data_IF_476192427940
#
_entry.id   IF_476192427940
#
_cell.length_a   1.000
_cell.length_b   1.000
_cell.length_c   1.000
_cell.angle_alpha   90.00
_cell.angle_beta   90.00
_cell.angle_gamma   90.00
#
_symmetry.space_group_name_H-M   'P 1'
#
loop_
_entity.id
_entity.type
_entity.pdbx_description
1 polymer ?
#
# COMPACT_ATOMS: atom_id res chain seq x y z
N UNK A 1 25.75 0.64 9.10
CA UNK A 1 24.72 0.34 9.07
C UNK A 1 23.65 0.63 8.96
N UNK A 2 22.85 1.55 8.43
CA UNK A 2 21.97 2.26 8.27
C UNK A 2 20.43 1.74 7.42
N UNK A 3 19.47 1.56 8.45
CA UNK A 3 17.83 1.19 8.01
C UNK A 3 17.21 2.71 7.65
N UNK A 4 16.41 2.91 6.58
CA UNK A 4 15.41 3.60 5.99
C UNK A 4 14.52 3.10 5.66
N UNK A 5 13.47 3.44 6.80
CA UNK A 5 12.13 3.37 7.46
C UNK A 5 11.36 4.14 5.78
N UNK A 6 10.83 3.56 4.75
CA UNK A 6 10.24 4.09 3.71
C UNK A 6 8.64 3.73 3.76
N UNK A 7 7.97 4.80 4.42
CA UNK A 7 6.39 4.46 4.72
C UNK A 7 5.32 4.88 3.31
N UNK A 8 4.53 3.97 3.08
CA UNK A 8 3.86 3.83 1.50
C UNK A 8 2.55 4.20 1.90
N UNK A 9 1.59 4.84 1.05
CA UNK A 9 0.41 4.48 0.63
C UNK A 9 0.00 3.60 -0.58
N UNK A 10 -0.56 2.34 -0.02
CA UNK A 10 -0.49 1.77 -1.16
C UNK A 10 -1.35 2.01 -2.42
N UNK A 11 -0.71 1.66 -3.63
CA UNK A 11 -0.97 2.23 -5.16
C UNK A 11 -1.01 3.51 -5.23
N UNK A 12 0.14 4.31 -4.50
CA UNK A 12 -0.32 6.14 -4.65
C UNK A 12 0.95 5.90 -5.49
N UNK A 13 0.84 6.97 -6.78
CA UNK A 13 1.99 6.95 -7.61
C UNK A 13 2.51 8.12 -6.92
N UNK A 14 2.53 8.93 -6.43
CA UNK A 14 3.72 10.05 -5.57
C UNK A 14 4.16 9.26 -4.76
N UNK A 15 3.39 8.50 -3.94
CA UNK A 15 4.31 7.56 -3.05
C UNK A 15 5.11 6.83 -3.84
N UNK A 16 4.98 6.06 -4.81
CA UNK A 16 5.61 5.23 -5.92
C UNK A 16 6.74 5.91 -6.76
N UNK A 17 6.60 7.29 -6.38
CA UNK A 17 7.98 8.07 -7.76
C UNK A 17 9.13 8.45 -6.32
N UNK A 18 8.21 8.64 -5.23
CA UNK A 18 9.34 9.25 -4.34
C UNK A 18 10.05 7.95 -3.76
N UNK A 19 9.34 6.54 -3.39
CA UNK A 19 10.28 5.71 -3.08
C UNK A 19 11.52 4.69 -4.14
N UNK A 20 11.17 5.46 -5.56
CA UNK A 20 12.38 4.73 -6.44
C UNK A 20 12.91 6.05 -6.55
N UNK A 21 12.82 7.56 -6.70
CA UNK A 21 13.66 8.64 -5.84
C UNK A 21 14.71 7.86 -5.01
N UNK A 22 13.99 7.87 -3.78
CA UNK A 22 15.07 7.31 -2.06
C UNK A 22 16.10 6.30 -3.25
N UNK A 23 15.22 5.27 -3.46
CA UNK A 23 15.88 4.01 -3.76
C UNK A 23 17.13 4.15 -4.74
N UNK A 24 17.14 5.16 -5.63
CA UNK A 24 17.66 5.57 -6.50
C UNK A 24 19.28 6.09 -5.88
N UNK A 25 18.90 7.51 -4.83
CA UNK A 25 19.84 7.98 -4.21
C UNK A 25 20.32 7.09 -3.32
N UNK A 26 19.18 6.17 -1.95
CA UNK A 26 19.84 5.31 -0.95
C UNK A 26 21.54 4.07 -1.75
N UNK A 27 20.82 3.64 -2.81
CA UNK A 27 21.33 2.53 -3.42
C UNK A 27 21.43 1.58 -2.30
N UNK A 28 20.34 1.27 -2.37
CA UNK A 28 20.38 -0.33 -1.02
C UNK A 28 20.99 -1.56 -1.56
N UNK A 29 21.63 -2.21 -0.53
CA UNK A 29 22.28 -3.62 -0.75
C UNK A 29 21.36 -4.72 -0.34
N UNK A 30 20.34 -4.30 0.20
CA UNK A 30 19.08 -5.00 1.29
C UNK A 30 17.91 -4.44 0.57
N UNK A 31 16.53 -4.74 -0.11
CA UNK A 31 15.53 -4.16 0.09
C UNK A 31 14.57 -5.41 1.31
N UNK A 32 14.21 -4.79 2.28
CA UNK A 32 12.71 -5.30 2.79
C UNK A 32 11.37 -5.02 2.21
N UNK A 33 10.66 -5.48 1.83
CA UNK A 33 9.52 -4.90 1.32
C UNK A 33 8.29 -5.70 2.05
N UNK A 34 7.33 -5.32 2.50
CA UNK A 34 5.63 -5.52 2.89
C UNK A 34 5.32 -6.32 1.99
N UNK A 35 4.64 -7.54 2.32
CA UNK A 35 4.12 -8.55 1.16
C UNK A 35 4.57 -10.06 2.03
N UNK A 36 4.32 -11.10 1.38
CA UNK A 36 3.96 -12.53 1.36
C UNK A 36 5.39 -13.35 1.16
N UNK A 37 5.78 -13.51 2.64
CA UNK A 37 7.61 -14.81 1.90
C UNK A 37 7.07 -15.72 1.30
N UNK A 38 5.62 -16.59 1.11
CA UNK A 38 5.65 -17.71 0.16
C UNK A 38 5.58 -17.33 -1.33
N UNK A 39 5.24 -15.68 -1.89
CA UNK A 39 5.37 -15.30 -3.06
C UNK A 39 6.74 -15.02 -3.79
N UNK A 40 8.06 -14.76 -2.58
CA UNK A 40 9.29 -14.93 -3.52
C UNK A 40 9.92 -15.54 -4.47
N UNK A 41 9.51 -16.48 -4.41
CA UNK A 41 9.94 -17.72 -5.65
C UNK A 41 9.30 -17.07 -7.04
N UNK A 42 8.57 -16.66 -6.98
CA UNK A 42 7.30 -15.90 -8.46
C UNK A 42 7.92 -14.52 -8.67
N UNK A 43 8.33 -14.10 -7.24
CA UNK A 43 9.11 -12.27 -7.97
C UNK A 43 10.19 -12.22 -9.79
N UNK A 44 10.34 -13.02 -10.06
CA UNK A 44 11.40 -13.29 -10.92
C UNK A 44 10.24 -12.74 -12.42
N UNK A 45 9.07 -13.45 -11.79
CA UNK A 45 7.80 -13.46 -13.21
C UNK A 45 7.49 -11.67 -13.67
N UNK A 46 7.70 -11.17 -12.78
CA UNK A 46 7.46 -9.54 -13.08
C UNK A 46 8.59 -8.61 -14.18
N UNK A 47 9.56 -9.88 -14.56
CA UNK A 47 10.36 -9.00 -16.02
C UNK A 47 9.92 -9.41 -16.74
N UNK A 48 9.16 -10.97 -17.09
CA UNK A 48 8.68 -10.95 -18.13
C UNK A 48 7.80 -10.14 -18.96
N UNK A 49 8.33 -9.97 -20.06
CA UNK A 49 7.59 -9.18 -21.09
C UNK A 49 5.65 -9.29 -21.34
N UNK A 50 5.18 -10.10 -20.77
CA UNK A 50 4.17 -10.87 -20.69
C UNK A 50 3.47 -9.96 -19.68
N UNK A 51 3.73 -9.58 -18.56
CA UNK A 51 3.75 -9.28 -17.25
C UNK A 51 3.06 -8.22 -17.03
N UNK A 52 1.95 -7.94 -17.74
CA UNK A 52 1.33 -6.42 -17.38
C UNK A 52 0.47 -5.91 -16.39
N UNK A 53 0.99 -5.01 -15.17
CA UNK A 53 -0.16 -4.44 -14.33
C UNK A 53 -1.54 -4.12 -15.25
N UNK A 54 -2.44 -3.91 -14.54
CA UNK A 54 -3.08 -4.54 -13.07
C UNK A 54 -2.67 -6.16 -13.15
N UNK A 55 -1.93 -6.72 -11.88
CA UNK A 55 -1.72 -8.18 -11.39
C UNK A 55 -1.68 -8.15 -10.20
N UNK A 56 -2.73 -9.75 -9.78
CA UNK A 56 -2.31 -10.03 -7.75
C UNK A 56 -1.44 -10.47 -7.99
N UNK A 57 -0.86 -11.18 -6.86
CA UNK A 57 -0.39 -12.33 -6.24
C UNK A 57 -1.61 -13.03 -5.48
N UNK A 58 -2.21 -14.21 -6.33
CA UNK A 58 -3.02 -15.14 -4.63
C UNK A 58 -2.47 -15.83 -4.09
N UNK A 59 -2.84 -15.82 -2.80
CA UNK A 59 -2.38 -16.66 -2.22
C UNK A 59 -3.46 -17.70 -1.61
N UNK A 60 -3.56 -18.61 -1.61
CA UNK A 60 -4.54 -19.57 -1.25
C UNK A 60 -4.44 -21.09 -0.13
N UNK A 61 -5.36 -21.32 0.92
CA UNK A 61 -4.91 -22.60 0.77
C UNK A 61 -5.82 -23.82 -0.16
N UNK A 62 -4.31 -24.62 -0.31
CA UNK A 62 -4.94 -26.16 -1.56
C UNK A 62 -6.16 -26.83 -0.88
N UNK A 63 -6.65 -27.23 0.29
CA UNK A 63 -7.35 -27.84 0.67
C UNK A 63 -8.92 -27.11 1.08
N UNK A 64 -8.59 -25.50 0.97
CA UNK A 64 -9.94 -24.66 1.07
C UNK A 64 -9.62 -23.51 0.36
N UNK A 65 -9.35 -23.93 -1.38
CA UNK A 65 -9.49 -22.61 -2.10
C UNK A 65 -10.07 -21.24 -1.82
N UNK A 66 -10.84 -21.19 -1.26
CA UNK A 66 -11.97 -20.25 -0.63
C UNK A 66 -11.35 -19.19 0.27
N UNK A 67 -10.49 -20.06 0.97
CA UNK A 67 -9.60 -19.48 1.96
C UNK A 67 -8.57 -18.69 1.24
N UNK A 68 -8.17 -17.51 0.48
CA UNK A 68 -7.58 -16.81 -0.34
C UNK A 68 -7.48 -15.60 0.03
N UNK A 69 -5.80 -14.82 0.07
CA UNK A 69 -6.11 -13.33 -0.16
C UNK A 69 -4.79 -12.97 -0.93
N UNK A 70 -5.20 -11.61 -1.82
CA UNK A 70 -5.37 -11.45 -3.28
C UNK A 70 -4.10 -9.57 -2.60
N UNK A 71 -3.02 -10.02 -3.34
CA UNK A 71 -1.85 -8.73 -3.07
C UNK A 71 -2.02 -7.98 -4.31
N UNK A 72 -3.21 -7.12 -4.92
CA UNK A 72 -2.93 -6.48 -6.20
C UNK A 72 -1.85 -5.70 -6.65
N UNK A 73 -1.30 -5.44 -7.76
CA UNK A 73 -0.39 -4.57 -8.08
C UNK A 73 -0.99 -3.77 -9.57
N UNK A 74 -0.90 -2.29 -9.02
CA UNK A 74 -0.86 -1.66 -10.37
C UNK A 74 -0.03 -1.03 -10.63
N UNK A 75 0.81 -0.52 -12.06
CA UNK A 75 1.98 -0.10 -12.48
C UNK A 75 2.73 0.85 -11.53
N UNK A 76 1.79 1.43 -11.11
CA UNK A 76 1.98 2.60 -10.32
C UNK A 76 1.95 2.20 -8.57
N UNK A 77 2.01 1.24 -8.36
CA UNK A 77 2.12 0.87 -7.35
C UNK A 77 3.69 0.95 -6.35
N UNK A 78 3.94 1.18 -5.02
CA UNK A 78 5.22 1.33 -4.81
C UNK A 78 5.57 -0.08 -4.59
N UNK A 79 5.15 -0.65 -4.28
CA UNK A 79 5.66 -2.26 -3.84
C UNK A 79 6.17 -3.17 -5.20
N UNK A 80 5.08 -2.60 -6.49
CA UNK A 80 5.34 -3.21 -7.78
C UNK A 80 6.55 -2.36 -8.42
N UNK A 81 7.02 -1.32 -8.15
CA UNK A 81 8.15 -1.00 -8.91
C UNK A 81 9.21 -1.25 -8.28
N UNK A 82 9.10 -1.23 -6.62
CA UNK A 82 10.12 -1.91 -5.98
C UNK A 82 10.56 -2.64 -6.27
N UNK A 83 9.77 -3.68 -6.64
CA UNK A 83 10.08 -5.01 -7.27
C UNK A 83 10.85 -5.59 -8.21
N UNK A 84 10.38 -4.47 -9.17
CA UNK A 84 11.12 -4.20 -10.69
C UNK A 84 12.60 -3.61 -10.34
N UNK A 85 12.55 -2.30 -9.74
CA UNK A 85 13.71 -1.52 -8.84
C UNK A 85 14.81 -2.91 -8.86
N UNK A 86 14.41 -3.67 -7.73
CA UNK A 86 15.59 -4.49 -6.91
C UNK A 86 15.66 -5.73 -8.35
N UNK A 87 14.58 -6.13 -8.79
CA UNK A 87 15.16 -7.10 -9.95
C UNK A 87 16.01 -6.58 -10.78
N UNK A 88 16.14 -5.10 -11.48
CA UNK A 88 16.75 -4.66 -12.76
C UNK A 88 18.10 -4.68 -12.01
N UNK A 89 18.31 -4.00 -10.66
CA UNK A 89 19.55 -2.98 -10.14
C UNK A 89 20.20 -4.42 -9.26
N UNK A 90 19.87 -5.62 -9.55
CA UNK A 90 20.51 -7.17 -8.97
C UNK A 90 20.55 -6.47 -7.28
N UNK A 91 19.58 -5.80 -6.89
CA UNK A 91 19.65 -6.12 -5.50
C UNK A 91 18.94 -6.98 -4.62
N UNK A 92 19.20 -7.89 -3.80
CA UNK A 92 18.68 -9.00 -2.51
C UNK A 92 17.53 -8.16 -2.37
N UNK A 93 16.10 -8.50 -2.70
CA UNK A 93 14.63 -8.33 -1.98
C UNK A 93 14.15 -9.62 -1.27
N UNK A 94 13.27 -9.17 -0.24
CA UNK A 94 12.69 -10.01 1.08
C UNK A 94 11.42 -9.08 1.29
N UNK A 95 10.56 -10.41 1.03
CA UNK A 95 9.15 -9.89 1.73
C UNK A 95 9.50 -9.99 3.26
N UNK A 96 8.94 -9.55 3.96
CA UNK A 96 8.98 -9.35 5.28
C UNK A 96 7.99 -9.27 6.61
N UNK A 97 6.94 -8.94 6.26
CA UNK A 97 5.31 -9.10 6.57
C UNK A 97 5.14 -10.60 7.46
N UNK A 98 4.13 -10.68 8.41
CA UNK A 98 3.75 -12.04 8.81
C UNK A 98 3.45 -13.45 7.91
N UNK A 99 4.35 -14.07 7.83
CA UNK A 99 4.04 -15.22 6.62
C UNK A 99 2.23 -15.49 6.37
N UNK A 100 1.89 -15.80 5.30
CA UNK A 100 0.48 -16.50 5.35
C UNK A 100 -0.02 -17.10 6.03
N UNK A 101 0.95 -18.31 5.89
CA UNK A 101 1.11 -19.69 6.33
C UNK A 101 0.12 -19.80 8.14
N UNK A 102 0.99 -18.18 9.00
CA UNK A 102 0.70 -18.04 10.13
C UNK A 102 -0.82 -17.01 10.29
N UNK A 103 -0.66 -16.38 9.69
CA UNK A 103 -1.51 -14.78 9.40
C UNK A 103 -3.23 -15.75 8.69
N UNK A 104 -3.20 -16.72 7.93
CA UNK A 104 -4.50 -17.12 7.68
C UNK A 104 -4.93 -18.74 8.34
N UNK A 105 -4.25 -18.77 9.20
CA UNK A 105 -4.25 -19.93 10.33
C UNK A 105 -5.26 -19.26 10.95
N UNK A 106 -4.73 -18.00 11.47
CA UNK A 106 -5.60 -17.65 12.64
C UNK A 106 -6.92 -17.49 12.51
N UNK A 107 -7.41 -16.96 11.38
CA UNK A 107 -8.36 -16.81 10.64
C UNK A 107 -9.22 -17.67 10.88
N UNK A 108 -8.89 -18.99 10.60
CA UNK A 108 -9.97 -20.36 10.86
C UNK A 108 -10.51 -20.84 12.02
N UNK A 109 -9.72 -20.32 13.24
CA UNK A 109 -10.57 -20.84 14.53
C UNK A 109 -12.22 -20.46 14.46
N UNK A 110 -12.77 -21.35 14.29
CA UNK A 110 -14.47 -21.98 14.38
C UNK A 110 -14.18 -20.73 15.40
N UNK A 111 -16.03 -19.96 15.35
CA UNK A 111 -16.38 -19.31 15.84
C UNK A 111 -17.14 -19.96 16.94
N UNK A 112 -16.68 -20.59 17.88
CA UNK A 112 -17.85 -21.38 18.57
C UNK A 112 -18.45 -20.18 19.37
N UNK A 113 -19.42 -19.46 19.02
CA UNK A 113 -20.23 -19.03 19.45
C UNK A 113 -21.76 -19.58 18.56
N UNK A 114 -21.95 -20.63 20.20
CA UNK A 114 -23.50 -21.18 20.07
C UNK A 114 -24.38 -20.02 19.87
N UNK A 115 -25.69 -19.94 18.84
CA UNK A 115 -26.72 -19.24 18.05
C UNK A 115 -27.24 -18.25 19.06
N UNK A 116 -26.83 -18.48 20.18
CA UNK A 116 -27.58 -16.95 21.11
C UNK A 116 -26.78 -15.26 21.36
N UNK A 117 -25.65 -15.29 20.91
CA UNK A 117 -24.81 -13.96 20.78
C UNK A 117 -24.44 -13.74 19.23
N UNK A 118 -26.01 -13.54 18.34
CA UNK A 118 -25.76 -12.78 17.48
C UNK A 118 -25.96 -11.07 17.72
N UNK A 119 -25.28 -10.44 18.94
CA UNK A 119 -25.34 -8.76 19.08
C UNK A 119 -25.08 -8.67 17.74
N UNK A 120 -26.03 -7.85 17.06
CA UNK A 120 -25.78 -7.18 15.58
C UNK A 120 -24.48 -6.44 15.85
N UNK A 121 -23.36 -6.55 15.11
CA UNK A 121 -22.07 -6.22 15.20
C UNK A 121 -22.68 -5.37 13.81
N UNK A 122 -22.94 -4.34 14.51
CA UNK A 122 -23.24 -2.68 14.18
C UNK A 122 -21.41 -2.83 13.80
N UNK A 123 -21.50 -2.84 12.20
CA UNK A 123 -19.63 -2.67 11.52
C UNK A 123 -19.79 -0.76 12.54
N UNK A 124 -19.10 -0.78 13.58
CA UNK A 124 -18.06 0.53 13.55
C UNK A 124 -17.27 0.67 12.48
N UNK A 125 -17.95 1.63 11.64
CA UNK A 125 -17.68 2.39 10.71
C UNK A 125 -16.33 3.02 11.07
N UNK A 126 -15.10 2.00 11.26
CA UNK A 126 -14.19 2.47 11.25
C UNK A 126 -13.29 3.66 10.73
N UNK A 127 -13.62 4.88 11.11
CA UNK A 127 -13.33 6.08 10.56
C UNK A 127 -11.55 5.78 10.28
N UNK A 128 -11.40 6.08 9.19
CA UNK A 128 -9.63 5.66 8.52
C UNK A 128 -8.95 7.15 9.53
N UNK A 129 -7.65 6.72 10.14
CA UNK A 129 -7.39 7.26 11.22
C UNK A 129 -6.48 8.49 10.33
N UNK A 130 -6.49 8.58 9.07
CA UNK A 130 -5.83 9.52 8.36
C UNK A 130 -6.84 10.82 8.27
N UNK A 131 -8.28 10.42 8.07
CA UNK A 131 -9.14 11.24 8.80
C UNK A 131 -9.19 12.64 9.87
N UNK A 132 -8.46 12.17 10.79
CA UNK A 132 -8.42 13.01 11.98
C UNK A 132 -7.47 14.10 11.52
N UNK A 133 -6.53 13.78 10.60
CA UNK A 133 -5.68 15.08 10.09
C UNK A 133 -5.89 15.76 9.08
N UNK A 134 -7.01 14.75 8.18
CA UNK A 134 -8.05 15.51 7.03
C UNK A 134 -8.90 16.81 7.54
N UNK A 135 -9.25 16.42 8.79
CA UNK A 135 -10.38 17.46 9.49
C UNK A 135 -9.43 18.58 10.45
N UNK A 136 -8.27 18.31 10.97
CA UNK A 136 -7.82 19.02 11.50
C UNK A 136 -7.22 19.80 10.42
N UNK A 137 -6.40 19.52 9.18
CA UNK A 137 -6.03 20.33 8.31
C UNK A 137 -7.24 21.18 7.49
N UNK A 138 -8.72 20.73 7.84
CA UNK A 138 -9.68 21.48 6.61
C UNK A 138 -9.94 20.57 5.43
N UNK A 139 -9.35 19.20 5.52
CA UNK A 139 -9.67 18.33 4.19
C UNK A 139 -11.07 17.67 4.49
N UNK A 140 -11.77 17.28 3.30
CA UNK A 140 -13.23 16.57 3.28
C UNK A 140 -12.72 15.11 3.95
N UNK A 141 -11.35 14.78 3.62
CA UNK A 141 -11.21 12.89 3.85
C UNK A 141 -9.68 12.99 4.10
N UNK A 142 -9.45 11.81 4.76
CA UNK A 142 -7.84 11.26 4.53
C UNK A 142 -7.41 11.49 2.99
N UNK A 143 -8.13 10.81 2.12
CA UNK A 143 -7.87 10.71 1.17
C UNK A 143 -7.16 11.81 0.35
N UNK A 144 -7.98 12.85 0.35
CA UNK A 144 -7.67 14.27 -0.11
C UNK A 144 -6.71 15.07 0.41
N UNK A 145 -6.86 14.86 2.13
CA UNK A 145 -5.21 14.72 2.89
C UNK A 145 -4.03 14.38 2.25
N UNK A 146 -4.08 13.08 2.00
CA UNK A 146 -3.22 12.21 1.80
C UNK A 146 -2.35 12.88 0.16
N UNK A 147 -3.42 12.56 -0.75
CA UNK A 147 -3.02 13.03 -2.10
C UNK A 147 -2.50 14.18 -2.23
N UNK A 148 -3.26 15.76 -1.28
CA UNK A 148 -2.81 16.87 -1.90
C UNK A 148 -1.22 17.02 -0.30
N UNK A 149 -1.06 16.50 0.35
CA UNK A 149 0.04 16.75 0.90
C UNK A 149 0.76 16.15 1.23
N UNK A 150 1.05 14.19 0.27
CA UNK A 150 2.17 13.74 0.41
C UNK A 150 2.03 12.69 -1.76
N UNK A 151 0.94 13.15 -2.20
CA UNK A 151 1.34 12.37 -3.54
C UNK A 151 1.61 13.43 -4.66
N UNK A 152 1.68 14.93 -4.11
CA UNK A 152 2.08 15.97 -5.17
C UNK A 152 3.88 16.66 -4.57
N UNK A 153 4.08 15.89 -3.79
CA UNK A 153 5.60 16.21 -3.15
C UNK A 153 6.41 15.45 -3.85
N UNK A 154 7.42 16.33 -4.40
CA UNK A 154 8.71 16.17 -4.84
C UNK A 154 9.81 15.93 -4.12
N UNK A 155 9.67 16.20 -3.00
CA UNK A 155 11.19 15.92 -2.43
C UNK A 155 10.87 14.31 -1.46
N UNK A 156 11.74 13.59 -1.79
CA UNK A 156 11.56 12.14 -1.29
C UNK A 156 11.51 11.79 0.09
N UNK A 157 12.90 12.19 0.91
CA UNK A 157 13.33 12.40 1.74
C UNK A 157 12.45 13.01 2.83
N UNK A 158 12.50 14.34 2.71
CA UNK A 158 11.60 15.25 3.67
C UNK A 158 10.14 14.38 3.50
N UNK A 159 9.48 13.98 2.44
CA UNK A 159 8.14 12.93 2.58
C UNK A 159 8.23 11.87 3.28
N UNK A 160 8.74 11.07 3.58
CA UNK A 160 9.21 9.83 4.54
C UNK A 160 9.16 10.43 5.84
N UNK A 161 9.63 11.13 5.87
CA UNK A 161 9.96 11.98 7.23
C UNK A 161 8.71 12.74 7.81
N UNK A 162 8.09 12.87 6.88
CA UNK A 162 7.09 13.60 7.65
C UNK A 162 5.65 12.67 7.45
N UNK A 163 5.81 11.84 6.74
CA UNK A 163 4.59 10.74 6.75
C UNK A 163 4.93 9.95 8.09
N UNK A 164 5.99 9.46 8.74
CA UNK A 164 6.71 8.99 9.75
C UNK A 164 6.36 10.10 11.41
N UNK A 165 6.43 11.15 11.41
CA UNK A 165 5.98 12.24 12.52
C UNK A 165 4.35 12.12 12.41
N UNK A 166 3.49 11.94 11.27
CA UNK A 166 2.15 11.91 11.08
C UNK A 166 1.62 11.26 11.85
N UNK A 167 2.11 9.84 11.47
CA UNK A 167 1.51 8.46 11.50
C UNK A 167 1.89 8.43 12.96
N UNK A 168 3.05 8.57 13.70
CA UNK A 168 3.65 8.50 14.93
C UNK A 168 2.46 9.24 15.52
N UNK A 169 2.37 10.41 15.62
CA UNK A 169 1.22 11.26 16.79
C UNK A 169 0.08 10.52 16.20
N UNK A 170 -0.16 9.89 15.38
CA UNK A 170 -1.67 9.82 14.93
C UNK A 170 -1.76 8.38 15.83
N UNK A 171 -0.99 7.39 15.82
CA UNK A 171 -0.80 6.23 16.89
C UNK A 171 -0.41 6.28 18.22
N UNK A 172 -0.03 7.42 18.65
CA UNK A 172 -0.05 8.19 20.04
C UNK A 172 -1.29 8.16 20.97
N UNK A 173 -1.66 9.02 19.81
CA UNK A 173 -3.36 9.52 19.94
C UNK A 173 -4.56 8.56 19.78
N UNK A 174 -4.52 7.70 18.65
CA UNK A 174 -5.25 6.57 18.25
C UNK A 174 -4.91 4.84 18.50
N UNK A 175 -4.14 5.39 19.69
CA UNK A 175 -4.05 3.23 20.25
C UNK A 175 -4.41 1.71 20.29
N UNK A 176 -6.13 2.44 20.14
CA UNK A 176 -6.95 1.41 19.86
C UNK A 176 -7.17 1.17 18.27
N UNK A 177 -7.13 1.76 17.27
CA UNK A 177 -6.28 1.54 15.80
C UNK A 177 -5.70 0.73 15.32
N UNK A 178 -4.53 0.42 16.63
CA UNK A 178 -3.53 -0.73 16.25
C UNK A 178 -3.85 -2.14 16.90
N UNK A 179 -4.50 -3.09 15.93
CA UNK A 179 -5.15 -4.38 15.97
C UNK A 179 -4.39 -4.99 16.61
N UNK A 180 -4.34 -6.24 17.04
CA UNK A 180 -3.82 -7.36 17.56
C UNK A 180 -3.35 -7.98 16.18
N UNK A 181 -3.55 -7.86 15.08
CA UNK A 181 -3.07 -8.85 13.78
C UNK A 181 -1.92 -8.00 13.83
N UNK A 182 -2.13 -6.49 13.72
CA UNK A 182 -1.29 -5.68 13.29
C UNK A 182 0.05 -5.50 14.32
N UNK A 183 0.11 -6.08 15.61
CA UNK A 183 1.22 -5.87 16.47
C UNK A 183 1.51 -7.69 16.23
N UNK A 184 1.18 -8.22 16.04
CA UNK A 184 1.67 -10.22 15.09
C UNK A 184 2.69 -9.75 13.79
N UNK A 185 2.13 -9.08 12.99
CA UNK A 185 2.80 -8.62 11.83
C UNK A 185 4.20 -7.50 12.21
N UNK A 186 4.20 -6.26 13.27
CA UNK A 186 5.11 -5.59 13.60
C UNK A 186 6.18 -6.74 14.29
N UNK A 187 6.12 -7.88 15.05
CA UNK A 187 6.78 -8.43 15.76
C UNK A 187 7.52 -9.01 15.13
N UNK A 188 6.82 -9.83 13.63
CA UNK A 188 7.66 -10.63 12.68
C UNK A 188 8.03 -9.40 12.10
N UNK A 189 7.61 -8.06 11.25
CA UNK A 189 8.57 -7.57 10.82
C UNK A 189 10.18 -6.45 11.36
N UNK A 190 10.07 -6.71 12.46
CA UNK A 190 11.21 -6.13 13.75
C UNK A 190 11.93 -7.66 13.58
N UNK A 191 11.71 -8.37 13.54
CA UNK A 191 12.56 -9.75 13.91
C UNK A 191 13.12 -10.00 12.73
N UNK A 192 12.46 -9.80 11.68
CA UNK A 192 13.21 -10.06 9.95
C UNK A 192 14.08 -9.13 9.93
N UNK A 193 13.60 -7.38 10.17
CA UNK A 193 14.90 -6.17 10.05
C UNK A 193 16.33 -6.45 11.34
N UNK A 194 15.89 -7.02 12.21
CA UNK A 194 16.75 -7.34 13.06
C UNK A 194 17.64 -8.48 12.77
N UNK A 195 16.99 -9.98 11.83
CA UNK A 195 18.37 -10.69 11.28
C UNK A 195 18.84 -10.22 10.04
N UNK A 196 18.08 -9.12 9.55
CA UNK A 196 18.97 -8.52 8.68
C UNK A 196 20.27 -7.54 8.67
N UNK A 197 20.18 -6.98 10.37
CA UNK A 197 21.06 -5.92 11.18
C UNK A 197 22.02 -7.16 11.13
N UNK A 198 22.09 -8.51 11.28
CA UNK A 198 22.91 -9.50 11.40
C UNK A 198 23.65 -10.00 10.55
N UNK A 199 23.21 -9.64 9.15
CA UNK A 199 23.80 -10.08 8.27
C UNK A 199 24.69 -8.83 7.31
N UNK A 200 25.50 -8.54 7.15
CA UNK A 200 26.62 -7.62 6.36
C UNK A 200 26.26 -6.90 5.33
N UNK A 201 25.00 -6.00 5.65
CA UNK A 201 24.43 -5.28 4.66
C UNK A 201 24.32 -3.78 5.17
N UNK A 202 24.49 -3.01 4.52
CA UNK A 202 25.57 -1.47 4.93
C UNK A 202 24.29 -0.64 4.28
N UNK A 203 23.01 -0.58 3.61
CA UNK A 203 22.26 0.37 3.42
C UNK A 203 21.17 -0.84 2.96
N UNK A 204 20.67 -0.77 4.40
CA UNK A 204 18.58 -1.19 3.86
C UNK A 204 17.75 -0.65 4.08
N UNK A 205 16.63 -0.75 3.27
CA UNK A 205 15.78 -0.04 2.88
C UNK A 205 14.65 -0.95 3.26
N UNK A 206 13.76 -0.15 4.06
CA UNK A 206 12.49 -0.88 4.31
C UNK A 206 11.21 -0.12 3.76
N UNK A 207 10.55 -0.43 2.45
CA UNK A 207 9.02 -0.03 2.56
C UNK A 207 8.16 -0.97 2.84
N UNK A 208 6.92 -0.37 3.79
CA UNK A 208 5.63 -0.89 4.18
C UNK A 208 4.94 -0.10 4.46
N UNK A 209 3.78 -0.38 4.49
CA UNK A 209 2.82 0.84 4.98
C UNK A 209 3.05 2.01 5.92
N UNK A 210 3.13 3.03 5.64
CA UNK A 210 2.83 3.83 6.58
C UNK A 210 2.56 3.81 7.93
N UNK A 211 1.73 3.02 8.46
CA UNK A 211 0.96 2.51 10.03
C UNK A 211 1.88 1.86 10.31
N UNK A 212 3.19 0.98 9.84
CA UNK A 212 3.55 0.34 10.48
C UNK A 212 5.27 1.21 10.86
N UNK A 213 5.53 2.02 10.50
CA UNK A 213 6.68 2.88 10.68
C UNK A 213 7.18 3.00 11.61
N UNK A 214 5.84 3.68 12.76
CA UNK A 214 6.57 3.67 14.22
C UNK A 214 7.07 2.75 14.95
N UNK A 215 6.26 1.86 14.80
CA UNK A 215 6.49 0.22 15.49
C UNK A 215 7.96 -0.08 15.08
N UNK A 216 8.78 0.06 14.20
CA UNK A 216 9.52 -0.32 13.29
C UNK A 216 10.70 0.70 13.61
N UNK A 217 10.40 1.94 13.49
CA UNK A 217 11.78 2.71 14.34
C UNK A 217 11.88 2.18 15.81
N UNK A 218 10.52 2.49 16.90
CA UNK A 218 11.10 2.09 17.85
C UNK A 218 10.71 0.65 18.83
N UNK A 219 11.58 0.06 18.48
CA UNK A 219 11.27 -1.78 18.44
C UNK A 219 11.39 -2.09 19.92
N UNK A 220 10.58 -2.72 20.71
CA UNK A 220 10.59 -3.31 21.51
C UNK A 220 11.85 -3.99 22.18
N UNK A 221 11.93 -4.93 23.12
CA UNK A 221 12.65 -5.51 23.69
C UNK A 221 12.32 -7.39 22.54
N UNK A 222 13.46 -8.11 21.78
CA UNK A 222 13.61 -9.01 21.35
C UNK A 222 12.12 -10.16 22.01
N UNK A 223 12.33 -10.37 23.33
CA UNK A 223 12.04 -11.05 23.99
C UNK A 223 10.31 -10.87 23.91
N UNK A 224 9.93 -9.90 23.87
CA UNK A 224 8.65 -9.77 23.80
C UNK A 224 7.72 -10.06 22.53
N UNK A 225 8.62 -9.70 21.10
CA UNK A 225 8.23 -10.21 20.00
C UNK A 225 8.35 -11.48 19.94
N UNK A 226 9.02 -12.29 20.20
CA UNK A 226 9.53 -13.47 20.55
C UNK A 226 8.28 -14.33 21.21
N UNK A 227 7.85 -13.72 22.15
CA UNK A 227 6.62 -14.27 23.57
C UNK A 227 5.15 -14.25 22.12
N UNK A 228 4.91 -12.75 21.95
CA UNK A 228 3.98 -12.63 20.30
C UNK A 228 3.94 -13.86 19.28
N UNK A 229 5.14 -13.67 18.68
CA UNK A 229 5.10 -14.94 17.90
C UNK A 229 5.03 -16.81 18.08
N UNK A 230 5.25 -16.76 19.56
CA UNK A 230 5.39 -17.86 19.84
C UNK A 230 3.82 -18.58 19.81
N UNK A 231 3.97 -20.36 19.18
CA UNK A 231 3.24 -20.98 19.11
C UNK A 231 2.37 -20.73 17.73
N UNK A 232 2.37 -19.78 16.68
CA UNK A 232 1.79 -19.43 16.01
C UNK A 232 0.89 -20.86 14.84
N UNK A 233 -0.33 -20.83 14.30
CA UNK A 233 -0.25 -21.85 14.06
C UNK A 233 -0.12 -22.11 12.76
N UNK A 234 0.21 -23.17 12.07
CA UNK A 234 0.46 -23.15 10.45
C UNK A 234 -0.82 -23.55 9.71
N UNK A 235 -0.73 -23.07 8.32
CA UNK A 235 -1.61 -23.98 7.73
C UNK A 235 -0.41 -23.97 6.25
N UNK A 236 -0.87 -25.05 5.07
CA UNK A 236 -0.44 -24.72 3.84
C UNK A 236 -0.78 -23.83 2.97
N UNK A 237 0.14 -22.97 2.34
CA UNK A 237 -0.24 -21.69 1.31
C UNK A 237 0.42 -22.02 -0.17
N UNK A 238 -0.38 -21.90 -1.06
CA UNK A 238 0.31 -21.83 -2.46
C UNK A 238 -0.28 -20.80 -2.93
N UNK A 239 0.86 -19.89 -3.75
CA UNK A 239 0.58 -18.67 -4.44
C UNK A 239 0.87 -18.42 -5.75
N UNK A 240 0.29 -18.09 -6.31
CA UNK A 240 0.40 -17.46 -7.76
C UNK A 240 0.46 -16.49 -8.32
N UNK A 241 0.41 -16.31 -9.77
CA UNK A 241 0.51 -14.44 -10.26
C UNK A 241 -1.75 -14.56 -10.98
N UNK A 242 -2.29 -14.31 -10.81
CA UNK A 242 -3.44 -13.84 -11.86
C UNK A 242 -3.67 -12.41 -12.31
N UNK A 243 -4.28 -12.23 -13.56
CA UNK A 243 -4.71 -10.43 -13.77
C UNK A 243 -5.66 -10.05 -13.31
N UNK A 244 -5.53 -9.12 -13.23
CA UNK A 244 -6.01 -7.86 -12.34
C UNK A 244 -7.11 -6.98 -13.18
N UNK A 245 -7.99 -5.98 -12.84
CA UNK A 245 -7.89 -5.20 -12.90
C UNK A 245 -8.57 -3.79 -12.13
N UNK A 246 -8.28 -2.54 -12.78
CA UNK A 246 -8.55 -1.65 -12.07
C UNK A 246 -10.16 -1.53 -11.14
N UNK A 247 -10.55 -1.97 -11.97
CA UNK A 247 -12.45 -2.08 -10.98
C UNK A 247 -11.81 -2.67 -9.26
N UNK A 248 -11.21 -3.67 -9.80
CA UNK A 248 -11.09 -4.46 -8.26
C UNK A 248 -9.91 -4.04 -7.55
N UNK A 249 -8.99 -2.94 -8.29
CA UNK A 249 -8.07 -2.30 -7.23
C UNK A 249 -8.91 -1.03 -6.78
N UNK A 250 -10.26 -0.47 -7.00
CA UNK A 250 -11.21 0.26 -6.17
C UNK A 250 -11.45 0.01 -5.27
N UNK A 251 -11.26 1.03 -3.95
CA UNK A 251 -12.00 0.46 -2.51
C UNK A 251 -13.56 -0.06 -3.08
N UNK A 252 -14.28 1.08 -3.86
CA UNK A 252 -15.86 0.57 -3.87
C UNK A 252 -15.77 -1.18 -3.97
N UNK A 253 -14.82 -2.26 -4.45
CA UNK A 253 -14.86 -3.24 -4.86
C UNK A 253 -14.78 -3.84 -3.48
N UNK A 254 -14.65 -3.21 -2.10
CA UNK A 254 -14.30 -4.00 -0.90
C UNK A 254 -13.31 -5.10 -0.78
N UNK A 255 -11.68 -4.27 -2.02
CA UNK A 255 -10.94 -4.22 -1.15
C UNK A 255 -10.26 -2.78 -0.17
N UNK A 256 -10.00 -3.92 1.02
CA UNK A 256 -9.36 -2.71 2.40
C UNK A 256 -8.60 -1.23 1.73
N UNK A 257 -7.61 -1.72 1.26
CA UNK A 257 -6.30 -0.87 0.60
C UNK A 257 -6.41 -0.70 -0.96
N UNK A 258 -7.46 -0.36 -1.18
CA UNK A 258 -8.05 0.06 -2.48
C UNK A 258 -8.12 1.67 -2.43
N UNK A 259 -8.17 2.41 -4.06
CA UNK A 259 -7.66 3.50 -4.22
C UNK A 259 -9.62 4.01 -4.54
N UNK A 260 -10.04 5.35 -4.62
CA UNK A 260 -10.91 5.99 -4.95
C UNK A 260 -10.84 5.55 -6.14
N UNK A 261 -10.05 6.17 -7.51
CA UNK A 261 -9.59 6.29 -8.71
C UNK A 261 -8.85 5.66 -9.29
N UNK A 262 -8.50 5.00 -9.78
CA UNK A 262 -7.57 3.77 -10.14
C UNK A 262 -7.12 4.33 -11.54
N UNK A 263 -8.03 5.09 -11.78
CA UNK A 263 -7.72 5.37 -14.03
C UNK A 263 -7.47 6.66 -13.82
N UNK A 264 -7.46 7.08 -12.73
CA UNK A 264 -6.99 8.64 -12.37
C UNK A 264 -5.33 8.48 -12.24
N UNK A 265 -5.12 8.05 -11.00
CA UNK A 265 -4.14 7.75 -10.86
C UNK A 265 -2.55 6.64 -11.44
N UNK A 266 -3.57 5.69 -12.98
CA UNK A 266 -3.16 5.44 -13.96
C UNK A 266 -2.60 6.69 -15.03
N UNK A 267 -3.76 7.31 -14.90
CA UNK A 267 -3.32 8.36 -15.89
C UNK A 267 -2.33 9.81 -15.12
N UNK A 268 -2.06 9.81 -13.70
CA UNK A 268 -1.19 11.04 -13.31
C UNK A 268 0.49 9.78 -13.97
N UNK A 269 0.11 8.27 -13.42
CA UNK A 269 1.65 7.73 -13.51
C UNK A 269 2.03 8.37 -14.87
N UNK A 270 1.25 8.15 -16.12
CA UNK A 270 1.91 8.44 -17.47
C UNK A 270 1.55 9.83 -17.89
N UNK A 271 1.28 10.55 -17.22
CA UNK A 271 1.08 12.05 -17.97
C UNK A 271 1.21 13.38 -16.86
N UNK A 272 2.77 12.95 -16.11
CA UNK A 272 2.88 13.60 -14.79
C UNK A 272 3.08 14.92 -15.05
N UNK A 273 3.01 15.41 -16.18
CA UNK A 273 2.87 17.16 -16.50
C UNK A 273 1.82 18.05 -16.71
N UNK A 274 0.45 16.77 -17.01
CA UNK A 274 -0.48 17.27 -17.60
C UNK A 274 -1.06 18.32 -16.66
N UNK A 275 -1.69 19.46 -16.96
CA UNK A 275 -2.40 20.56 -16.29
C UNK A 275 -3.93 19.87 -15.89
N UNK A 276 -4.50 18.81 -16.20
CA UNK A 276 -5.63 18.50 -16.21
C UNK A 276 -6.33 18.99 -17.90
N UNK A 277 -5.30 18.81 -18.98
CA UNK A 277 -6.51 19.61 -20.00
C UNK A 277 -6.33 17.72 -21.20
N UNK A 278 -5.60 17.46 -20.97
CA UNK A 278 -5.53 15.95 -21.64
C UNK A 278 -6.83 15.16 -20.84
N UNK A 279 -6.56 15.03 -19.63
CA UNK A 279 -7.65 14.11 -19.14
C UNK A 279 -9.36 14.92 -19.08
N UNK A 280 -9.56 15.83 -19.23
CA UNK A 280 -10.54 16.82 -19.51
C UNK A 280 -11.01 16.51 -21.04
N UNK A 281 -10.31 16.08 -21.82
CA UNK A 281 -10.12 16.21 -23.46
C UNK A 281 -10.38 14.36 -23.20
N UNK A 282 -9.61 13.73 -23.09
CA UNK A 282 -10.65 12.01 -22.81
C UNK A 282 -11.52 11.67 -22.47
N UNK A 283 -11.41 12.62 -21.56
CA UNK A 283 -13.22 11.96 -20.57
C UNK A 283 -14.28 12.61 -21.34
N UNK A 284 -14.03 13.56 -22.08
CA UNK A 284 -15.25 14.78 -23.05
C UNK A 284 -15.67 13.60 -24.71
N UNK A 285 -14.17 13.13 -24.80
CA UNK A 285 -14.16 11.83 -26.19
C UNK A 285 -15.36 10.83 -25.12
N UNK A 286 -15.00 10.62 -24.32
CA UNK A 286 -15.64 9.43 -23.44
C UNK A 286 -17.82 9.41 -23.46
N UNK A 287 -17.53 10.84 -23.27
CA UNK A 287 -18.54 11.11 -23.01
C UNK A 287 -19.35 11.32 -24.58
N UNK A 288 -18.64 12.07 -25.11
CA UNK A 288 -19.31 11.49 -27.12
C UNK A 288 -19.67 10.36 -27.85
N UNK A 289 -18.45 9.91 -26.94
CA UNK A 289 -18.82 7.98 -27.47
C UNK A 289 -19.68 7.56 -27.23
N UNK A 290 -20.63 7.47 -25.58
CA UNK A 290 -21.58 7.49 -25.42
C UNK A 290 -23.23 8.33 -25.82
N UNK A 291 -22.80 9.00 -26.71
CA UNK A 291 -24.16 10.29 -27.84
C UNK A 291 -24.34 10.58 -26.55
N UNK A 292 -23.59 11.48 -25.15
CA UNK A 292 -24.15 12.66 -24.65
C UNK A 292 -22.86 13.49 -25.39
N UNK A 293 -23.64 14.78 -25.42
CA UNK A 293 -23.09 16.04 -25.95
C UNK A 293 -22.05 17.00 -25.05
N UNK A 294 -20.82 16.76 -25.73
CA UNK A 294 -19.75 17.72 -24.67
C UNK A 294 -19.55 18.13 -26.49
N UNK A 295 -19.05 20.18 -25.82
CA UNK A 295 -19.15 20.76 -26.74
C UNK A 295 -17.59 20.93 -26.39
N UNK A 296 -16.28 21.54 -27.76
CA UNK A 296 -15.15 21.78 -27.38
C UNK A 296 -15.37 23.26 -25.80
N UNK A 297 -16.38 24.00 -26.10
CA UNK A 297 -16.62 24.92 -25.44
C UNK A 297 -16.59 24.29 -23.79
N UNK A 298 -17.52 23.57 -23.66
CA UNK A 298 -17.38 22.98 -22.39
C UNK A 298 -16.01 22.53 -21.87
N UNK A 299 -15.37 21.57 -22.93
CA UNK A 299 -13.71 21.36 -22.38
C UNK A 299 -13.05 22.29 -21.92
N UNK A 300 -12.90 23.69 -22.93
CA UNK A 300 -12.31 24.98 -22.26
C UNK A 300 -12.77 25.60 -21.25
N UNK A 301 -13.91 25.81 -20.63
CA UNK A 301 -14.28 25.76 -19.44
C UNK A 301 -14.26 25.29 -18.17
N UNK A 302 -14.30 24.30 -18.22
CA UNK A 302 -14.00 23.38 -16.86
C UNK A 302 -12.60 23.39 -17.19
N UNK A 303 -11.57 22.99 -18.13
CA UNK A 303 -10.39 23.35 -17.65
C UNK A 303 -9.97 24.90 -17.48
N UNK A 304 -10.44 25.58 -17.53
CA UNK A 304 -10.03 26.99 -17.35
C UNK A 304 -10.33 27.07 -15.40
N UNK A 305 -11.95 26.24 -15.35
CA UNK A 305 -12.19 26.34 -13.82
C UNK A 305 -11.13 25.09 -12.90
N UNK A 306 -11.04 24.05 -13.62
CA UNK A 306 -10.59 23.64 -12.71
C UNK A 306 -8.74 24.27 -12.50
N UNK A 307 -8.17 24.77 -13.29
CA UNK A 307 -7.04 25.74 -13.12
C UNK A 307 -7.47 26.94 -12.18
N UNK A 308 -8.41 27.37 -12.31
CA UNK A 308 -8.55 28.61 -11.03
C UNK A 308 -8.55 28.74 -9.82
N UNK A 309 -9.48 26.93 -9.86
CA UNK A 309 -9.86 26.19 -8.86
C UNK A 309 -8.24 25.72 -7.94
N UNK A 310 -7.55 24.95 -8.71
CA UNK A 310 -6.38 24.84 -8.39
C UNK A 310 -5.31 25.78 -7.70
N UNK A 311 -5.47 27.00 -8.36
CA UNK A 311 -4.63 28.13 -7.99
C UNK A 311 -5.21 28.90 -6.57
N UNK A 312 -6.38 28.84 -6.47
CA UNK A 312 -6.84 29.05 -4.55
C UNK A 312 -6.91 28.30 -4.08
N UNK A 313 -6.61 27.35 -4.08
CA UNK A 313 -5.69 26.14 -2.75
C UNK A 313 -4.29 26.26 -2.81
#
# INVERSE_FOLDING_TARGET
MAIHLLGIRHHGPGSCRNVLEYLQELQPDLILLEGPAEAETLLPCVLNEQMEPPVALLAYQPDQPQNAVFYPFAEFSPEWQTIVYALRNEVPLRFFDLPLVHSMAQNQKPHNTTEEQQEEIIPTVYRDPFDYLAEAAGYADGESWWETTIEHRKDSADVFQAVKEAVTALREELPEHTSPRDQLREAWMRKMIRTAQKENFERIAVVCGAWHVPALENMPKVKEDNELLKGLPKIKIECTWIPWTYDRLAFRSGYGAGIESPGWYHYLWHHPQDDGTLWISQAASLFRKKNMDISVAHVIETVRLAQVTAALR
#
